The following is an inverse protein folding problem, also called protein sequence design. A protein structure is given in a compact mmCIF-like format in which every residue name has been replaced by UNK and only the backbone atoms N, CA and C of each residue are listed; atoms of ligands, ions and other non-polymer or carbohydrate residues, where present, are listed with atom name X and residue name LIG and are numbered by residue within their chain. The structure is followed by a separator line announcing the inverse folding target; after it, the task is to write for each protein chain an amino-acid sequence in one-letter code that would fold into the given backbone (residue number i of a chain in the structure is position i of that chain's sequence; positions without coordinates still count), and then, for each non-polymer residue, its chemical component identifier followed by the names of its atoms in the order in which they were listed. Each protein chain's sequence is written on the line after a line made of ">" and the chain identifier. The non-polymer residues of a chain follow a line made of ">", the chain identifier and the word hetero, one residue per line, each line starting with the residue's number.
data_IF_663248016320
#
_entry.id   IF_663248016320
#
_cell.length_a   1.000
_cell.length_b   1.000
_cell.length_c   1.000
_cell.angle_alpha   90.00
_cell.angle_beta   90.00
_cell.angle_gamma   90.00
#
_symmetry.space_group_name_H-M   'P 1'
#
loop_
_entity.id
_entity.type
_entity.pdbx_description
1 polymer ?
#
# COMPACT_ATOMS: atom_id res chain seq x y z
N UNK A 1 10.93 -13.78 -5.96
CA UNK A 1 11.67 -14.88 -6.33
C UNK A 1 11.52 -15.65 -7.15
N UNK A 2 12.75 -15.82 -8.21
CA UNK A 2 11.99 -16.53 -9.69
C UNK A 2 11.74 -17.29 -9.74
N UNK A 3 10.82 -17.67 -10.76
CA UNK A 3 10.22 -19.13 -10.98
C UNK A 3 11.17 -19.95 -11.22
N UNK A 4 11.33 -20.90 -10.48
CA UNK A 4 12.64 -22.18 -10.93
C UNK A 4 12.09 -22.88 -11.80
N UNK A 5 12.30 -23.55 -12.88
CA UNK A 5 12.11 -24.65 -14.03
C UNK A 5 11.93 -25.96 -13.74
N UNK A 6 11.21 -26.46 -13.53
CA UNK A 6 11.37 -27.96 -12.80
C UNK A 6 11.95 -28.79 -14.04
N UNK A 7 11.67 -28.91 -15.01
CA UNK A 7 13.23 -29.05 -16.22
C UNK A 7 14.01 -29.49 -16.46
N UNK A 8 14.55 -27.79 -15.71
CA UNK A 8 16.50 -27.19 -15.90
C UNK A 8 16.36 -27.99 -14.55
N UNK A 9 15.45 -27.72 -13.27
CA UNK A 9 16.15 -28.64 -12.00
C UNK A 9 16.70 -30.36 -12.45
N UNK A 10 15.19 -31.33 -13.14
CA UNK A 10 15.51 -32.55 -13.47
C UNK A 10 16.93 -32.59 -14.13
N UNK A 11 17.04 -31.65 -15.26
CA UNK A 11 18.23 -31.95 -15.90
C UNK A 11 19.67 -31.59 -15.06
N UNK A 12 19.97 -30.33 -13.71
CA UNK A 12 20.89 -30.79 -13.15
C UNK A 12 20.52 -31.95 -12.27
N UNK A 13 19.65 -32.28 -11.43
CA UNK A 13 19.72 -33.41 -10.44
C UNK A 13 20.57 -35.00 -11.40
N UNK A 14 20.09 -34.69 -12.35
CA UNK A 14 20.70 -36.09 -13.61
C UNK A 14 22.09 -35.59 -13.60
N UNK A 15 22.93 -34.63 -13.95
CA UNK A 15 24.01 -34.11 -14.00
C UNK A 15 24.83 -34.44 -12.81
N UNK A 16 24.01 -34.33 -11.35
CA UNK A 16 25.30 -34.67 -10.17
C UNK A 16 24.50 -35.48 -9.63
N UNK A 17 23.81 -36.42 -9.66
CA UNK A 17 23.62 -37.97 -9.15
C UNK A 17 23.06 -38.95 -10.16
N UNK A 18 23.46 -40.23 -9.42
CA UNK A 18 23.63 -41.22 -10.60
C UNK A 18 22.56 -42.08 -10.04
N UNK A 19 21.92 -41.64 -8.99
CA UNK A 19 21.10 -43.07 -8.49
C UNK A 19 19.45 -42.48 -8.78
N UNK A 20 19.18 -43.14 -9.80
CA UNK A 20 17.53 -42.82 -10.44
C UNK A 20 16.53 -42.82 -9.47
N UNK A 21 16.57 -43.87 -8.56
CA UNK A 21 15.92 -43.97 -6.96
C UNK A 21 15.39 -42.68 -6.21
N UNK A 22 17.26 -41.65 -6.20
CA UNK A 22 17.25 -40.91 -5.00
C UNK A 22 16.19 -39.59 -6.11
N UNK A 23 16.88 -39.56 -7.48
CA UNK A 23 16.41 -38.66 -7.89
C UNK A 23 14.65 -38.52 -8.32
N UNK A 24 14.19 -39.74 -8.22
CA UNK A 24 12.35 -39.70 -8.29
C UNK A 24 12.28 -39.41 -6.79
N UNK A 25 13.21 -39.60 -5.53
CA UNK A 25 12.27 -39.63 -4.31
C UNK A 25 12.29 -37.65 -4.01
N UNK A 26 13.42 -37.06 -4.32
CA UNK A 26 13.13 -35.44 -4.51
C UNK A 26 12.42 -35.29 -5.40
N UNK A 27 11.98 -35.39 -6.53
CA UNK A 27 11.08 -34.61 -7.34
C UNK A 27 9.84 -35.11 -6.85
N UNK A 28 9.56 -36.23 -6.21
CA UNK A 28 8.24 -36.41 -5.46
C UNK A 28 7.36 -35.52 -4.47
N UNK A 29 9.00 -35.51 -3.43
CA UNK A 29 9.33 -34.79 -2.20
C UNK A 29 8.87 -33.11 -2.68
N UNK A 30 9.56 -32.80 -3.75
CA UNK A 30 9.08 -31.21 -4.31
C UNK A 30 7.70 -31.05 -4.94
N UNK A 31 7.25 -32.27 -5.60
CA UNK A 31 6.42 -32.19 -6.30
C UNK A 31 5.17 -32.03 -4.61
N UNK A 32 5.11 -32.92 -4.23
CA UNK A 32 4.20 -32.71 -2.84
C UNK A 32 3.93 -31.75 -2.11
N UNK A 33 5.33 -30.35 -2.00
CA UNK A 33 5.55 -29.58 -1.18
C UNK A 33 4.75 -28.42 -1.84
N UNK A 34 4.78 -28.47 -3.51
CA UNK A 34 4.54 -27.88 -4.21
C UNK A 34 3.38 -28.09 -4.06
N UNK A 35 2.26 -28.53 -4.37
CA UNK A 35 0.50 -29.38 -3.92
C UNK A 35 0.06 -29.22 -2.67
N UNK A 36 0.76 -29.00 -1.93
CA UNK A 36 0.91 -28.26 -0.29
C UNK A 36 0.69 -27.23 0.25
N UNK A 37 1.70 -26.23 -0.75
CA UNK A 37 1.61 -24.84 -0.82
C UNK A 37 0.78 -24.50 -1.90
N UNK A 38 -0.01 -25.17 -2.82
CA UNK A 38 -0.98 -24.59 -3.85
C UNK A 38 -2.40 -24.90 -3.05
N UNK A 39 -2.46 -26.07 -2.07
CA UNK A 39 -3.44 -26.66 -1.49
C UNK A 39 -3.76 -25.39 -0.27
N UNK A 40 -2.60 -25.14 0.11
CA UNK A 40 -2.97 -23.84 1.02
C UNK A 40 -2.57 -22.44 0.81
N UNK A 41 -2.29 -22.50 -0.38
CA UNK A 41 -2.68 -20.72 -1.46
C UNK A 41 -4.34 -20.65 -1.57
N UNK A 42 -5.40 -22.25 -2.10
CA UNK A 42 -6.36 -22.20 -2.80
C UNK A 42 -7.48 -22.15 -1.18
N UNK A 43 -6.72 -22.85 -0.34
CA UNK A 43 -7.44 -22.27 0.93
C UNK A 43 -7.56 -21.34 1.45
N UNK A 44 -6.55 -20.48 1.49
CA UNK A 44 -6.39 -19.15 1.46
C UNK A 44 -7.76 -18.44 1.21
N UNK A 45 -8.19 -17.69 1.58
CA UNK A 45 -9.94 -16.63 0.78
C UNK A 45 -8.97 -15.29 0.08
N UNK A 46 -9.19 -15.58 -1.10
CA UNK A 46 -8.73 -14.51 -2.60
C UNK A 46 -7.99 -13.29 -1.66
N UNK A 47 -6.64 -12.85 -1.70
CA UNK A 47 -6.57 -11.37 -0.75
C UNK A 47 -7.28 -10.22 -1.32
N UNK A 48 -8.41 -10.14 -0.67
CA UNK A 48 -9.13 -8.85 -0.75
C UNK A 48 -8.41 -7.53 -0.84
N UNK A 49 -8.04 -7.04 -1.85
CA UNK A 49 -7.39 -5.57 -1.97
C UNK A 49 -8.12 -5.00 -1.05
N UNK A 50 -7.93 -4.12 0.01
CA UNK A 50 -8.26 -3.17 0.76
C UNK A 50 -8.58 -1.86 0.08
N UNK A 51 -10.31 -1.17 0.21
CA UNK A 51 -9.76 -0.18 -0.19
C UNK A 51 -10.14 0.65 1.41
N UNK A 52 -9.06 1.84 1.42
CA UNK A 52 -9.20 2.85 2.05
C UNK A 52 -10.72 3.37 1.50
N UNK A 53 -11.25 4.08 2.51
CA UNK A 53 -12.41 4.88 1.90
C UNK A 53 -12.50 6.19 3.68
N UNK A 54 -12.74 7.45 3.49
CA UNK A 54 -13.14 8.29 4.50
C UNK A 54 -14.76 8.11 4.20
N UNK A 55 -15.23 8.75 5.57
CA UNK A 55 -16.65 8.88 6.10
C UNK A 55 -16.79 10.24 6.07
N UNK A 56 -17.52 10.65 6.50
CA UNK A 56 -17.86 12.26 5.97
C UNK A 56 -19.30 12.94 6.35
N UNK A 57 -19.76 12.91 7.27
CA UNK A 57 -20.60 13.59 8.18
C UNK A 57 -20.96 14.67 7.85
N UNK A 58 -21.90 15.10 6.86
CA UNK A 58 -22.71 16.22 6.24
C UNK A 58 -24.24 16.40 6.39
N UNK A 59 -24.60 16.65 7.47
CA UNK A 59 -25.91 16.64 8.36
C UNK A 59 -26.55 17.60 7.43
N UNK A 60 -25.76 18.85 6.85
CA UNK A 60 -26.18 20.01 6.37
C UNK A 60 -26.18 20.03 4.60
N UNK A 61 -25.68 18.87 4.19
CA UNK A 61 -26.33 18.33 2.67
C UNK A 61 -25.24 19.13 1.55
N UNK A 62 -24.06 20.05 2.22
CA UNK A 62 -23.47 20.75 1.29
C UNK A 62 -22.51 20.23 0.11
N UNK A 63 -22.27 18.61 0.61
CA UNK A 63 -21.16 18.17 -0.03
C UNK A 63 -21.96 16.84 -1.07
N UNK A 64 -23.71 17.08 -1.13
CA UNK A 64 -24.61 16.07 -2.18
C UNK A 64 -24.02 16.13 -3.25
N UNK A 65 -24.09 15.06 -3.99
CA UNK A 65 -23.68 15.41 -5.32
C UNK A 65 -22.31 15.25 -6.27
N UNK A 66 -21.23 15.35 -5.01
CA UNK A 66 -19.75 15.72 -5.04
C UNK A 66 -19.12 14.44 -4.58
N UNK A 67 -18.42 14.14 -5.76
CA UNK A 67 -17.11 12.47 -5.65
C UNK A 67 -15.82 13.32 -4.77
N UNK A 68 -15.83 13.20 -3.52
CA UNK A 68 -14.78 13.75 -3.06
C UNK A 68 -13.40 12.95 -2.58
N UNK A 69 -12.22 13.17 -3.13
CA UNK A 69 -10.79 12.83 -3.13
C UNK A 69 -10.26 12.87 -1.92
N UNK A 70 -10.03 12.18 -1.35
CA UNK A 70 -9.30 12.58 0.48
C UNK A 70 -8.14 12.08 0.61
N UNK A 71 -7.40 12.61 1.57
CA UNK A 71 -6.36 12.01 1.87
C UNK A 71 -6.38 12.10 3.51
N UNK A 72 -6.11 10.47 4.28
CA UNK A 72 -5.71 10.35 5.85
C UNK A 72 -4.69 10.66 6.21
N UNK A 73 -4.86 12.06 7.21
CA UNK A 73 -3.58 12.10 7.58
C UNK A 73 -3.42 12.13 9.32
N UNK A 74 -2.72 12.18 10.15
CA UNK A 74 -2.69 12.43 11.41
C UNK A 74 -1.86 13.88 11.67
N UNK A 75 -1.92 14.45 12.44
CA UNK A 75 -1.36 15.76 13.57
C UNK A 75 -1.66 15.33 15.07
N UNK A 76 -0.39 16.24 16.08
CA UNK A 76 -0.92 15.85 17.60
C UNK A 76 -1.88 16.48 17.65
N UNK A 77 -3.01 16.05 18.58
CA UNK A 77 -4.15 16.68 19.43
C UNK A 77 -4.53 17.85 19.53
N UNK A 78 -3.13 18.60 19.97
CA UNK A 78 -3.13 20.16 20.69
C UNK A 78 -3.03 20.56 19.37
N UNK A 79 -2.66 20.29 17.88
CA UNK A 79 -2.41 21.39 17.34
C UNK A 79 -3.76 21.69 16.12
N UNK A 80 -3.23 22.90 15.56
CA UNK A 80 -5.11 23.06 14.84
C UNK A 80 -4.54 22.55 13.91
N UNK A 81 -5.98 22.11 12.79
CA UNK A 81 -6.13 21.52 11.95
C UNK A 81 -6.47 22.16 10.43
N UNK A 82 -6.30 23.29 10.73
CA UNK A 82 -6.41 24.51 9.67
C UNK A 82 -5.47 24.57 9.20
N UNK A 83 -3.92 24.34 9.58
CA UNK A 83 -2.58 24.91 9.55
C UNK A 83 -2.16 23.60 8.92
N UNK A 84 -2.78 22.56 8.47
CA UNK A 84 -2.63 21.27 7.31
C UNK A 84 -1.56 21.59 6.42
N UNK A 85 -2.02 22.50 5.46
CA UNK A 85 -2.00 23.08 4.62
C UNK A 85 -0.51 23.86 4.69
N UNK A 86 0.04 24.57 5.46
CA UNK A 86 1.45 25.33 6.20
C UNK A 86 2.55 24.21 5.50
N UNK A 87 1.75 22.90 6.66
CA UNK A 87 3.07 21.83 7.16
C UNK A 87 3.11 21.29 5.99
N UNK A 88 2.37 20.80 5.16
CA UNK A 88 2.55 20.11 3.43
C UNK A 88 3.34 20.78 2.55
N UNK A 89 2.99 22.68 2.83
CA UNK A 89 3.76 23.02 1.95
C UNK A 89 5.33 23.18 2.38
N UNK A 90 5.57 23.03 3.91
CA UNK A 90 7.32 23.32 4.11
C UNK A 90 7.59 21.92 4.02
N UNK A 91 6.73 20.76 3.75
CA UNK A 91 7.31 19.37 3.48
C UNK A 91 8.12 19.40 1.93
N UNK A 92 7.14 19.90 1.21
CA UNK A 92 7.09 20.40 0.02
C UNK A 92 8.24 20.65 -0.70
N UNK A 93 8.76 22.16 -0.06
CA UNK A 93 9.89 22.86 -0.09
C UNK A 93 11.09 22.11 0.59
N UNK A 94 11.20 21.56 1.80
CA UNK A 94 12.28 20.53 2.04
C UNK A 94 12.56 19.47 1.18
N UNK A 95 11.49 18.64 0.73
CA UNK A 95 11.76 17.68 -0.15
C UNK A 95 12.53 18.38 -1.57
N UNK A 96 12.08 19.82 -1.97
CA UNK A 96 12.53 20.61 -3.18
C UNK A 96 13.95 20.71 -3.25
N UNK A 97 14.31 21.43 -1.66
CA UNK A 97 15.35 21.34 -1.44
C UNK A 97 16.86 20.71 -1.39
N UNK A 98 16.47 19.28 -1.19
CA UNK A 98 16.97 18.11 -1.47
C UNK A 98 17.77 18.11 -2.58
N UNK A 99 18.93 17.01 -2.51
CA UNK A 99 19.35 16.58 -3.48
C UNK A 99 18.62 16.01 -4.94
N UNK A 100 17.68 14.91 -4.32
CA UNK A 100 16.66 14.56 -4.65
C UNK A 100 15.47 15.26 -5.54
N UNK A 101 14.96 16.13 -4.60
CA UNK A 101 13.71 16.95 -5.12
C UNK A 101 14.10 18.10 -6.18
N UNK A 102 16.02 18.50 -6.03
CA UNK A 102 15.99 19.48 -6.64
C UNK A 102 16.09 18.65 -8.36
N UNK A 103 16.42 17.33 -8.63
CA UNK A 103 16.21 16.60 -9.97
C UNK A 103 15.06 16.49 -10.32
N UNK A 104 13.75 16.25 -9.24
CA UNK A 104 12.48 15.57 -9.49
C UNK A 104 12.09 16.44 -8.35
N UNK A 105 11.30 17.80 -8.56
CA UNK A 105 10.59 18.45 -7.90
C UNK A 105 9.17 18.13 -7.69
N UNK A 106 8.28 18.40 -6.56
CA UNK A 106 7.06 18.23 -6.09
C UNK A 106 6.68 19.60 -6.69
N UNK A 107 5.31 19.66 -7.40
CA UNK A 107 4.47 20.80 -7.75
C UNK A 107 3.00 20.81 -7.40
N UNK A 108 2.71 19.90 -6.73
CA UNK A 108 1.24 19.54 -6.38
C UNK A 108 1.10 19.19 -4.49
N UNK A 109 0.28 19.21 -3.97
CA UNK A 109 -0.45 18.93 -2.77
C UNK A 109 -0.39 17.42 -2.85
N UNK A 110 -0.74 16.76 -3.84
CA UNK A 110 -0.72 15.20 -4.23
C UNK A 110 0.23 14.66 -4.47
N UNK A 111 1.36 15.78 -5.29
CA UNK A 111 2.41 15.32 -5.77
C UNK A 111 3.31 14.59 -4.23
N UNK A 112 3.02 15.80 -3.47
CA UNK A 112 3.73 16.29 -2.11
C UNK A 112 3.52 14.62 -0.98
N UNK A 113 2.23 14.24 -1.36
CA UNK A 113 1.23 13.60 -0.41
C UNK A 113 2.18 12.17 -0.51
N UNK A 114 2.32 11.96 -2.28
CA UNK A 114 2.69 10.62 -2.64
C UNK A 114 4.09 9.93 -2.47
N UNK A 115 5.11 11.49 -3.31
CA UNK A 115 6.50 10.99 -3.17
C UNK A 115 7.39 11.57 -2.05
N UNK A 116 6.33 12.47 -1.49
CA UNK A 116 7.53 12.90 -0.35
C UNK A 116 8.02 12.13 0.68
N UNK A 117 9.17 11.67 1.08
CA UNK A 117 8.97 10.50 2.30
C UNK A 117 8.76 10.99 3.74
N UNK A 118 8.17 10.02 4.24
CA UNK A 118 7.31 10.01 5.91
C UNK A 118 8.37 10.59 7.01
N UNK A 119 9.81 10.65 6.38
CA UNK A 119 10.69 11.25 7.69
C UNK A 119 10.36 12.64 7.57
N UNK A 120 10.41 13.61 6.12
CA UNK A 120 10.41 15.14 6.19
C UNK A 120 8.95 15.41 6.78
N UNK A 121 7.71 14.97 6.49
CA UNK A 121 6.52 15.09 6.77
C UNK A 121 6.62 14.66 8.31
N UNK A 122 7.34 13.75 9.32
CA UNK A 122 7.90 13.92 10.55
C UNK A 122 8.46 15.10 11.49
N UNK A 123 9.17 15.81 10.64
CA UNK A 123 9.62 17.36 11.07
C UNK A 123 8.63 18.22 11.24
N UNK A 124 7.75 18.01 10.43
CA UNK A 124 6.82 18.71 10.37
C UNK A 124 5.51 18.44 11.42
N UNK A 125 5.84 17.37 11.87
CA UNK A 125 4.34 16.80 12.84
C UNK A 125 3.17 16.23 11.94
N UNK A 126 3.24 16.15 11.09
CA UNK A 126 2.26 15.25 10.08
C UNK A 126 2.59 14.01 9.83
N UNK A 127 1.59 13.27 9.99
CA UNK A 127 2.02 11.03 9.25
C UNK A 127 1.07 11.39 8.17
N UNK A 128 1.34 10.67 6.96
CA UNK A 128 0.38 10.63 5.91
C UNK A 128 0.19 8.99 5.96
N UNK A 129 -1.58 8.82 6.08
CA UNK A 129 -1.46 7.23 5.99
C UNK A 129 -1.73 6.72 4.57
N UNK A 130 -2.66 7.50 3.74
CA UNK A 130 -2.62 7.21 2.63
C UNK A 130 -1.34 7.81 1.57
N UNK A 131 -1.15 7.22 0.51
CA UNK A 131 -0.44 7.86 -0.46
C UNK A 131 -1.07 7.79 -1.36
N UNK A 132 -2.04 7.22 -2.08
CA UNK A 132 -3.08 7.54 -2.89
C UNK A 132 -4.50 8.25 -2.12
N UNK A 133 -5.12 9.29 -3.04
CA UNK A 133 -6.18 9.56 -2.39
C UNK A 133 -7.36 8.51 -2.22
N UNK A 134 -8.34 8.45 -1.53
CA UNK A 134 -9.54 7.57 -1.34
C UNK A 134 -10.78 8.70 -1.41
N UNK A 135 -11.84 7.57 -1.76
CA UNK A 135 -12.92 7.96 -1.89
C UNK A 135 -13.61 8.29 -0.51
N UNK A 136 -14.49 9.58 -0.59
CA UNK A 136 -14.80 10.16 0.56
C UNK A 136 -16.20 9.53 0.51
N UNK A 137 -17.02 9.04 0.99
CA UNK A 137 -18.92 9.12 1.17
C UNK A 137 -19.48 9.75 2.45
N UNK A 138 -20.18 10.48 1.77
CA UNK A 138 -21.24 11.51 2.76
C UNK A 138 -22.46 10.52 3.58
N UNK A 139 -22.48 10.63 4.68
CA UNK A 139 -23.48 10.53 5.30
C UNK A 139 -24.33 11.48 6.50
N UNK A 140 -25.45 11.14 6.43
CA UNK A 140 -26.63 12.13 6.92
C UNK A 140 -26.30 11.97 8.79
N UNK A 141 -25.39 11.33 9.02
CA UNK A 141 -24.78 11.12 10.63
C UNK A 141 -25.68 10.33 11.44
N UNK A 142 -26.80 9.85 10.63
CA UNK A 142 -27.86 9.29 11.59
C UNK A 142 -28.20 7.57 11.56
N UNK A 143 -28.48 7.26 12.25
CA UNK A 143 -28.41 5.83 12.50
C UNK A 143 -30.00 5.51 12.16
N UNK A 144 -30.61 4.75 11.25
CA UNK A 144 -32.04 3.96 11.19
C UNK A 144 -32.72 4.39 12.20
N UNK A 145 -33.94 4.71 12.54
CA UNK A 145 -34.82 4.53 13.40
C UNK A 145 -35.71 3.27 13.31
N UNK A 146 -35.39 2.34 14.45
CA UNK A 146 -36.09 1.21 14.80
C UNK A 146 -37.42 1.55 15.01
#
# INVERSE_FOLDING_TARGET
>A
MAKIDIDKLKQILHRNESDVQKINDILNEINLELQIEKEERDARPPMVKKQFITLIADSQGVLKDSDLATWVLQIPEEDNPHRILDKIHQSAHDYNSSPKGRRLPVRSVGETLEIVSAKIFKEHQVWVKTKIPVLAVSCDNQLPKT
#
